data_IF_708142582329
#
_entry.id   IF_708142582329
#
_cell.length_a   1.000
_cell.length_b   1.000
_cell.length_c   1.000
_cell.angle_alpha   90.00
_cell.angle_beta   90.00
_cell.angle_gamma   90.00
#
_symmetry.space_group_name_H-M   'P 1'
#
loop_
_entity.id
_entity.type
_entity.pdbx_description
1 polymer ?
#
# COMPACT_ATOMS: atom_id res chain seq x y z
N UNK A 1 -2.26 -2.23 2.00
CA UNK A 1 -2.09 -0.74 2.63
C UNK A 1 -0.18 -0.90 2.28
N UNK A 2 0.55 -0.11 1.37
CA UNK A 2 1.73 -0.06 1.37
C UNK A 2 2.53 0.77 2.36
N UNK A 3 1.99 1.67 3.20
CA UNK A 3 2.57 2.48 3.70
C UNK A 3 3.31 1.41 4.93
N UNK A 4 3.79 2.32 6.16
CA UNK A 4 4.25 1.31 7.42
C UNK A 4 4.05 1.24 8.41
N UNK A 5 4.50 -0.25 8.90
CA UNK A 5 3.46 -0.53 9.85
C UNK A 5 2.82 0.52 11.31
N UNK A 6 3.47 1.24 11.46
CA UNK A 6 2.82 2.12 12.68
C UNK A 6 1.72 3.48 11.81
N UNK A 7 1.84 3.77 10.36
CA UNK A 7 0.79 4.27 9.72
C UNK A 7 -0.18 3.18 9.61
N UNK A 8 -0.16 2.46 9.74
CA UNK A 8 -1.34 0.80 9.24
C UNK A 8 -1.86 1.04 10.41
N UNK A 9 -1.57 0.86 11.40
CA UNK A 9 -2.25 0.76 12.97
C UNK A 9 -2.18 2.05 13.39
N UNK A 10 -2.57 2.90 13.26
CA UNK A 10 -2.80 4.19 13.37
C UNK A 10 -1.93 5.26 14.20
N UNK A 11 -0.73 4.37 15.08
CA UNK A 11 0.22 5.15 15.48
C UNK A 11 1.13 6.44 14.88
N UNK A 12 1.08 6.28 13.44
CA UNK A 12 1.15 7.75 12.81
C UNK A 12 -0.04 8.19 11.68
N UNK A 13 0.00 9.53 11.69
CA UNK A 13 -0.76 9.79 10.45
C UNK A 13 -0.42 10.23 9.58
N UNK A 14 0.76 10.39 9.90
CA UNK A 14 2.01 10.65 8.52
C UNK A 14 3.22 10.57 8.61
N UNK A 15 4.13 11.32 7.58
CA UNK A 15 5.70 11.39 7.55
C UNK A 15 6.09 12.54 8.21
N UNK A 16 6.83 12.72 9.02
CA UNK A 16 6.75 14.16 10.21
C UNK A 16 7.50 15.55 8.35
N UNK A 17 8.27 14.58 7.80
CA UNK A 17 8.92 15.93 7.05
C UNK A 17 8.09 15.96 6.24
N UNK A 18 6.45 15.85 6.00
CA UNK A 18 5.58 15.97 4.82
C UNK A 18 4.12 16.33 5.81
N UNK A 19 4.52 17.57 6.27
CA UNK A 19 3.42 17.83 7.64
C UNK A 19 1.74 17.74 6.43
N UNK A 20 2.60 18.74 5.31
CA UNK A 20 1.34 18.80 4.45
C UNK A 20 0.50 17.59 4.13
N UNK A 21 0.49 16.18 4.09
CA UNK A 21 -0.13 15.21 4.24
C UNK A 21 -0.34 14.81 5.13
N UNK A 22 -1.00 15.45 6.66
CA UNK A 22 -1.41 15.06 7.63
C UNK A 22 -2.89 14.59 7.16
N UNK A 23 -3.35 14.18 8.07
CA UNK A 23 -4.64 13.38 8.43
C UNK A 23 -5.15 13.17 9.42
N UNK A 24 -5.99 13.54 10.10
CA UNK A 24 -7.21 13.66 11.37
C UNK A 24 -7.30 11.91 12.03
N UNK A 25 -7.19 11.14 11.27
CA UNK A 25 -7.43 9.74 11.67
C UNK A 25 -6.32 8.99 11.72
N UNK A 26 -6.04 8.16 12.10
CA UNK A 26 -5.16 7.30 12.20
C UNK A 26 -5.30 6.09 12.16
N UNK A 27 -4.91 4.94 11.12
CA UNK A 27 -5.44 3.55 10.97
C UNK A 27 -5.39 3.28 9.08
N UNK A 28 -6.27 1.99 8.98
CA UNK A 28 -6.33 2.20 7.86
C UNK A 28 -7.59 1.37 6.97
N UNK A 29 -7.83 1.11 6.02
CA UNK A 29 -9.30 0.95 5.73
C UNK A 29 -9.69 -0.35 5.91
N UNK A 30 -10.83 -0.78 6.24
CA UNK A 30 -11.13 -2.22 6.85
C UNK A 30 -10.94 -3.25 5.75
N UNK A 31 -10.28 -4.50 6.31
CA UNK A 31 -9.53 -5.23 4.95
C UNK A 31 -8.71 -5.61 4.77
N UNK A 32 -7.92 -4.58 4.58
CA UNK A 32 -6.53 -3.90 4.46
C UNK A 32 -5.63 -4.81 4.71
N UNK A 33 -4.54 -5.14 3.70
CA UNK A 33 -3.63 -6.26 4.14
C UNK A 33 -2.37 -4.95 4.75
N UNK A 34 -1.26 -5.20 5.36
CA UNK A 34 0.04 -4.37 5.36
C UNK A 34 0.97 -5.18 4.57
N UNK A 35 1.06 -4.21 3.56
CA UNK A 35 2.46 -4.76 2.85
C UNK A 35 3.29 -4.04 2.51
N UNK A 36 4.05 -3.08 2.93
CA UNK A 36 5.06 -1.61 2.55
C UNK A 36 5.76 -2.24 1.65
N UNK A 37 5.61 -0.70 0.93
CA UNK A 37 5.87 -0.86 -0.37
C UNK A 37 7.55 -1.57 -0.39
N UNK A 38 8.78 -1.16 0.42
CA UNK A 38 9.87 -1.22 0.24
C UNK A 38 10.51 -2.71 0.43
N UNK A 39 9.11 -3.82 0.61
CA UNK A 39 9.51 -5.40 0.64
C UNK A 39 9.71 -5.28 -0.49
N UNK A 40 9.15 -4.79 -1.73
CA UNK A 40 9.12 -5.22 -3.08
C UNK A 40 10.43 -4.73 -3.46
N UNK A 41 11.35 -3.97 -2.88
CA UNK A 41 12.27 -3.58 -3.56
C UNK A 41 13.93 -3.89 -2.62
N UNK A 42 15.07 -3.70 -3.53
CA UNK A 42 16.48 -4.26 -3.04
C UNK A 42 16.88 -2.70 -2.52
N UNK A 43 17.73 -3.40 -1.54
CA UNK A 43 18.75 -1.97 -1.02
C UNK A 43 18.90 -0.72 -2.23
N UNK A 44 19.47 -0.87 -3.23
CA UNK A 44 20.02 -0.22 -4.32
C UNK A 44 18.97 0.68 -4.67
N UNK A 45 17.50 0.58 -4.15
CA UNK A 45 16.18 1.02 -5.24
C UNK A 45 15.53 0.29 -6.29
N UNK A 46 16.70 -1.25 -6.29
CA UNK A 46 15.98 -1.90 -7.86
C UNK A 46 14.68 -2.72 -7.55
N UNK A 47 14.06 -3.10 -7.69
CA UNK A 47 12.62 -4.06 -7.58
C UNK A 47 13.38 -5.54 -7.58
N UNK A 48 12.69 -6.41 -6.93
CA UNK A 48 13.10 -7.78 -6.43
C UNK A 48 12.88 -8.38 -7.47
N UNK A 49 13.25 -9.99 -7.71
CA UNK A 49 13.45 -10.58 -8.66
C UNK A 49 12.14 -11.17 -8.73
N UNK A 50 11.55 -11.53 -10.00
CA UNK A 50 9.82 -12.06 -10.03
C UNK A 50 9.64 -13.15 -8.74
N UNK A 51 10.66 -14.43 -8.85
CA UNK A 51 10.36 -15.36 -7.79
C UNK A 51 10.30 -14.41 -6.67
N UNK A 52 11.00 -13.64 -5.51
CA UNK A 52 11.01 -13.14 -4.27
C UNK A 52 9.62 -12.09 -4.38
N UNK A 53 9.57 -11.40 -5.43
CA UNK A 53 7.91 -10.75 -5.21
C UNK A 53 6.86 -11.91 -5.14
N UNK A 54 6.80 -12.98 -6.02
CA UNK A 54 5.86 -13.99 -5.91
C UNK A 54 5.95 -14.16 -4.36
N UNK A 55 7.15 -14.83 -4.14
CA UNK A 55 7.17 -15.31 -2.11
C UNK A 55 6.21 -14.50 -1.23
N UNK A 56 6.55 -12.91 -1.55
CA UNK A 56 5.54 -12.13 -1.00
C UNK A 56 4.27 -12.14 -1.42
N UNK A 57 3.72 -11.91 -2.18
CA UNK A 57 2.63 -11.37 -2.20
C UNK A 57 1.51 -12.72 -2.94
N UNK A 58 2.31 -13.86 -3.18
CA UNK A 58 1.19 -14.69 -3.78
C UNK A 58 1.52 -15.86 -2.51
N UNK A 59 2.85 -16.49 -1.93
CA UNK A 59 2.33 -17.31 -0.86
C UNK A 59 2.38 -16.48 0.79
N UNK A 60 3.33 -15.60 0.62
CA UNK A 60 2.75 -15.00 2.22
C UNK A 60 1.54 -14.35 2.54
N UNK A 61 1.13 -13.08 1.44
CA UNK A 61 0.37 -12.52 1.22
C UNK A 61 -1.55 -13.64 0.95
N UNK A 62 -0.94 -14.16 -0.17
CA UNK A 62 -2.30 -14.69 -0.53
C UNK A 62 -2.78 -14.51 -1.71
N UNK A 63 -1.91 -13.59 -2.37
CA UNK A 63 -3.07 -12.84 -3.47
C UNK A 63 -3.38 -13.95 -4.56
N UNK A 64 -4.19 -13.72 -5.78
CA UNK A 64 -3.86 -14.65 -6.71
C UNK A 64 -4.07 -13.88 -8.19
N UNK A 65 -3.84 -14.15 -9.13
CA UNK A 65 -3.41 -12.89 -10.49
C UNK A 65 -4.79 -12.66 -10.93
N UNK A 66 -6.07 -13.51 -10.59
CA UNK A 66 -7.33 -12.99 -11.09
C UNK A 66 -7.99 -11.60 -10.12
N UNK A 67 -7.29 -11.58 -8.53
CA UNK A 67 -8.10 -11.13 -7.74
C UNK A 67 -8.22 -9.75 -8.11
N UNK A 68 -9.08 -8.79 -7.24
CA UNK A 68 -9.20 -7.80 -7.88
C UNK A 68 -8.54 -6.89 -6.51
N UNK A 69 -7.48 -6.59 -6.91
CA UNK A 69 -6.33 -5.40 -6.00
C UNK A 69 -6.09 -4.15 -5.69
N UNK A 70 -6.61 -3.50 -4.87
CA UNK A 70 -6.23 -1.32 -4.96
C UNK A 70 -5.52 -1.73 -3.83
N UNK A 71 -4.31 -1.20 -4.44
CA UNK A 71 -3.03 -0.66 -3.92
C UNK A 71 -3.30 1.38 -3.03
N UNK A 72 -3.05 1.36 -1.86
CA UNK A 72 -2.76 2.65 -1.57
C UNK A 72 -1.68 2.80 -0.66
N UNK A 73 -1.86 4.23 -0.51
CA UNK A 73 -0.49 3.99 0.72
C UNK A 73 -0.89 5.64 0.95
N UNK A 74 -0.17 6.72 1.30
CA UNK A 74 -0.35 8.22 1.49
C UNK A 74 -1.32 9.25 0.85
N UNK A 75 -0.82 9.33 -0.60
CA UNK A 75 -1.21 10.27 -1.89
C UNK A 75 -1.12 9.76 -2.74
N UNK A 76 -0.55 7.75 -2.85
CA UNK A 76 -0.87 7.23 -4.33
C UNK A 76 0.66 6.99 -4.86
N UNK A 77 1.44 7.46 -4.36
CA UNK A 77 2.76 7.71 -4.64
C UNK A 77 3.67 6.34 -4.80
N UNK A 78 4.02 5.85 -3.16
CA UNK A 78 4.39 4.56 -3.02
C UNK A 78 3.58 3.80 -3.35
N UNK A 79 2.51 3.45 -3.65
CA UNK A 79 1.42 2.76 -3.86
C UNK A 79 1.46 2.47 -5.49
N UNK A 80 2.14 3.51 -6.09
CA UNK A 80 2.17 3.45 -7.58
C UNK A 80 3.67 2.43 -7.90
N UNK A 81 4.66 1.90 -6.60
CA UNK A 81 5.15 1.16 -7.27
C UNK A 81 5.21 -0.52 -6.71
N UNK A 82 3.99 -0.31 -5.91
CA UNK A 82 3.14 -2.24 -5.68
C UNK A 82 2.32 -2.14 -6.60
N UNK A 83 1.65 -1.11 -7.13
CA UNK A 83 0.80 -1.46 -8.58
C UNK A 83 1.85 -2.13 -9.82
N UNK A 84 2.93 -1.20 -10.10
CA UNK A 84 3.66 -1.29 -11.16
C UNK A 84 4.12 -2.73 -11.21
N UNK A 85 4.59 -3.34 -9.68
CA UNK A 85 4.97 -4.68 -9.71
C UNK A 85 3.81 -5.87 -9.60
N UNK A 86 2.89 -5.56 -9.14
CA UNK A 86 1.38 -6.52 -9.24
C UNK A 86 1.68 -6.62 -10.85
N UNK A 87 0.83 -5.73 -11.52
CA UNK A 87 0.60 -5.28 -12.70
C UNK A 87 1.66 -5.98 -13.81
N UNK A 88 3.01 -5.22 -13.99
CA UNK A 88 3.79 -5.25 -14.87
C UNK A 88 4.94 -6.38 -14.82
N UNK A 89 5.04 -6.69 -13.53
CA UNK A 89 6.27 -7.26 -13.21
C UNK A 89 5.89 -8.92 -12.86
N UNK A 90 4.42 -9.29 -12.27
CA UNK A 90 3.84 -10.23 -11.84
C UNK A 90 2.35 -10.62 -12.70
N UNK A 91 2.10 -9.35 -13.36
CA UNK A 91 0.98 -10.03 -14.77
C UNK A 91 -0.17 -9.74 -14.37
N UNK A 92 -0.68 -9.03 -13.03
CA UNK A 92 -2.25 -9.04 -12.38
C UNK A 92 -3.09 -7.84 -13.54
N UNK A 93 -4.15 -8.68 -13.74
CA UNK A 93 -4.38 -7.86 -14.69
C UNK A 93 -5.52 -6.77 -13.82
N UNK A 94 -6.23 -7.21 -12.72
CA UNK A 94 -6.91 -6.21 -11.63
C UNK A 94 -6.59 -5.60 -10.93
N UNK A 95 -5.47 -4.32 -10.97
CA UNK A 95 -4.72 -3.80 -9.64
C UNK A 95 -5.16 -2.47 -10.43
N UNK A 96 -5.70 -1.44 -9.35
CA UNK A 96 -5.98 -0.26 -9.51
C UNK A 96 -4.67 0.51 -7.91
N UNK A 97 -4.44 1.39 -8.57
CA UNK A 97 -3.73 2.25 -7.58
C UNK A 97 -4.61 3.26 -7.13
N UNK A 98 -5.25 3.58 -5.65
CA UNK A 98 -6.17 4.34 -5.47
C UNK A 98 -5.11 5.62 -5.05
N UNK A 99 -5.29 6.62 -6.19
CA UNK A 99 -4.54 8.16 -5.91
C UNK A 99 -5.30 8.51 -4.49
N UNK A 100 -6.15 9.38 -4.03
CA UNK A 100 -6.71 9.53 -3.14
C UNK A 100 -6.09 9.28 -1.87
N UNK A 101 -5.59 7.91 -1.62
CA UNK A 101 -4.98 6.85 -0.79
C UNK A 101 -5.51 7.54 1.15
N UNK A 102 -4.83 7.54 2.08
CA UNK A 102 -5.23 7.73 3.34
C UNK A 102 -5.50 9.11 3.78
N UNK A 103 -4.74 10.23 2.85
CA UNK A 103 -5.26 11.44 2.74
C UNK A 103 -6.47 11.79 2.63
N UNK A 104 -6.84 10.94 1.52
CA UNK A 104 -8.67 11.14 1.11
C UNK A 104 -9.37 10.42 2.31
N UNK A 105 -9.08 8.99 2.47
CA UNK A 105 -9.80 8.12 3.19
C UNK A 105 -9.74 8.82 5.01
N UNK A 106 -8.71 8.57 5.08
CA UNK A 106 -8.82 9.08 6.94
C UNK A 106 -9.07 10.80 7.21
N UNK A 107 -9.49 11.44 5.72
CA UNK A 107 -9.68 12.88 6.36
C UNK A 107 -11.35 13.31 6.28
N UNK A 108 -11.77 11.83 5.36
CA UNK A 108 -13.42 11.81 4.70
C UNK A 108 -14.27 11.61 6.38
N UNK A 109 -15.31 12.04 6.34
CA UNK A 109 -16.58 11.93 7.34
C UNK A 109 -17.11 10.98 7.19
N UNK A 110 -17.07 9.68 8.30
CA UNK A 110 -17.57 8.67 8.33
C UNK A 110 -17.12 7.04 7.81
N UNK A 111 -15.97 7.76 6.78
CA UNK A 111 -15.46 6.27 6.12
C UNK A 111 -15.08 5.97 7.55
N UNK A 112 -15.48 4.18 6.99
CA UNK A 112 -14.53 3.12 8.23
C UNK A 112 -13.33 2.86 8.57
N UNK A 113 -13.01 2.63 9.46
CA UNK A 113 -11.20 2.66 9.93
C UNK A 113 -11.30 1.48 10.80
N UNK A 114 -9.73 0.84 10.58
CA UNK A 114 -9.28 -0.21 11.22
C UNK A 114 -8.11 0.53 11.74
N UNK A 115 -7.82 -0.41 13.08
CA UNK A 115 -6.20 -0.25 13.69
C UNK A 115 -5.80 -1.03 13.93
#
# INVERSE_FOLDING_TARGET
DVRSPDEFSGKKTHMPEYPQEGVLRGGHIPGAKSVPWARGANSDGTFKSADDLRAIYEKEIGLKKDDDVVAYCRIGERSSFTWFVLSYLLGYEKVRNYDGSWTEWGNSVRLPIEK
#
